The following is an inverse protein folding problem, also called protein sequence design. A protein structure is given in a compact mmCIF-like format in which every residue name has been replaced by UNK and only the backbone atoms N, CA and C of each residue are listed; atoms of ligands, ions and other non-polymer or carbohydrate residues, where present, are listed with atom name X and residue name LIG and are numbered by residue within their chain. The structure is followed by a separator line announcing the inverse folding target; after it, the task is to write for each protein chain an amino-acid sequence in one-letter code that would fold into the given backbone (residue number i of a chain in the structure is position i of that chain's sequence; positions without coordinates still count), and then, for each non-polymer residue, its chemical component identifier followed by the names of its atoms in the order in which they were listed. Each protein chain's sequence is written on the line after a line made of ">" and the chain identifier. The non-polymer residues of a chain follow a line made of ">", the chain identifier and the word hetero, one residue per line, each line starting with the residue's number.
data_IF_126004132682
#
_entry.id   IF_126004132682
#
_cell.length_a   1.000
_cell.length_b   1.000
_cell.length_c   1.000
_cell.angle_alpha   90.00
_cell.angle_beta   90.00
_cell.angle_gamma   90.00
#
_symmetry.space_group_name_H-M   'P 1'
#
loop_
_entity.id
_entity.type
_entity.pdbx_description
1 polymer ?
#
# COMPACT_ATOMS: atom_id res chain seq x y z
N UNK A 1 -9.75 -29.32 29.89
CA UNK A 1 -8.56 -29.64 28.53
C UNK A 1 -9.08 -30.76 27.70
N UNK A 2 -9.38 -30.38 26.95
CA UNK A 2 -10.34 -31.33 25.73
C UNK A 2 -8.71 -30.92 24.84
N UNK A 3 -7.80 -32.25 24.46
CA UNK A 3 -7.43 -32.16 23.55
C UNK A 3 -7.63 -32.37 22.02
N UNK A 4 -7.73 -31.37 21.42
CA UNK A 4 -8.84 -31.28 20.08
C UNK A 4 -8.55 -32.04 19.50
N UNK A 5 -7.20 -32.95 19.66
CA UNK A 5 -7.49 -33.79 18.30
C UNK A 5 -8.23 -35.47 18.39
N UNK A 6 -8.85 -35.77 20.12
CA UNK A 6 -8.49 -36.55 20.07
C UNK A 6 -8.03 -37.57 20.41
N UNK A 7 -6.83 -37.62 20.54
CA UNK A 7 -5.32 -38.28 21.15
C UNK A 7 -4.91 -37.72 21.70
N UNK A 8 -5.43 -38.12 23.02
CA UNK A 8 -5.06 -37.72 24.34
C UNK A 8 -3.70 -37.80 24.60
N UNK A 9 -2.78 -37.31 24.23
CA UNK A 9 -1.35 -37.48 24.47
C UNK A 9 -0.42 -36.10 25.21
N UNK A 10 0.28 -36.17 26.04
CA UNK A 10 0.87 -35.45 27.03
C UNK A 10 2.44 -35.53 26.10
N UNK A 11 2.54 -34.60 25.64
CA UNK A 11 4.01 -34.37 24.45
C UNK A 11 4.90 -33.81 25.65
N UNK A 12 4.70 -33.35 27.13
CA UNK A 12 5.85 -33.06 27.56
C UNK A 12 6.01 -31.19 27.26
N UNK A 13 5.35 -30.34 26.73
CA UNK A 13 5.20 -29.10 26.37
C UNK A 13 4.55 -28.25 27.30
N UNK A 14 4.45 -27.26 27.53
CA UNK A 14 3.48 -26.16 27.98
C UNK A 14 3.60 -24.82 26.93
N UNK A 15 3.34 -24.52 25.90
CA UNK A 15 3.08 -23.47 25.18
C UNK A 15 2.01 -22.92 24.88
N UNK A 16 1.52 -21.44 25.35
CA UNK A 16 0.54 -21.02 24.77
C UNK A 16 0.97 -20.28 23.55
N UNK A 17 0.57 -21.22 22.60
CA UNK A 17 0.54 -21.09 21.15
C UNK A 17 -0.11 -19.55 20.77
N UNK A 18 -1.09 -18.87 21.18
CA UNK A 18 -1.33 -17.50 21.03
C UNK A 18 -0.02 -16.59 21.24
N UNK A 19 0.25 -16.93 22.43
CA UNK A 19 1.55 -15.84 23.07
C UNK A 19 2.55 -15.81 22.45
N UNK A 20 3.08 -17.50 21.61
CA UNK A 20 3.87 -17.40 21.27
C UNK A 20 4.39 -17.42 19.45
N UNK A 21 3.20 -16.42 19.05
CA UNK A 21 2.71 -16.17 17.68
C UNK A 21 2.91 -14.61 17.67
N UNK A 22 2.42 -14.07 18.75
CA UNK A 22 1.75 -12.73 18.62
C UNK A 22 2.79 -11.63 19.49
N UNK A 23 2.34 -10.71 19.31
CA UNK A 23 2.45 -9.06 20.19
C UNK A 23 1.97 -8.30 19.89
N UNK A 24 1.79 -7.13 20.31
CA UNK A 24 1.55 -6.02 20.51
C UNK A 24 1.82 -5.35 19.04
N UNK A 25 0.56 -4.79 18.41
CA UNK A 25 1.19 -4.32 17.44
C UNK A 25 1.25 -3.07 17.43
N UNK A 26 2.29 -2.16 16.92
CA UNK A 26 2.95 -0.63 16.81
C UNK A 26 2.09 -0.12 15.28
N UNK A 27 1.81 1.27 15.08
CA UNK A 27 1.98 2.46 14.27
C UNK A 27 2.97 3.22 14.43
N UNK A 28 3.84 4.05 13.41
CA UNK A 28 4.05 5.55 13.62
C UNK A 28 3.86 5.69 12.21
N UNK A 29 3.81 7.33 12.71
CA UNK A 29 3.26 8.11 11.29
C UNK A 29 3.82 9.75 11.10
N UNK A 30 4.41 9.91 10.50
CA UNK A 30 5.26 11.03 10.46
C UNK A 30 5.27 11.99 9.08
N UNK A 31 4.64 13.28 8.95
CA UNK A 31 3.99 13.77 8.06
C UNK A 31 5.24 15.09 7.94
N UNK A 32 5.56 15.67 6.98
CA UNK A 32 6.30 16.80 6.62
C UNK A 32 5.43 18.16 5.39
N UNK A 33 5.38 19.19 5.94
CA UNK A 33 4.85 19.62 4.36
C UNK A 33 5.28 21.14 4.70
N UNK A 34 5.55 21.54 3.81
CA UNK A 34 6.27 22.90 3.00
C UNK A 34 5.44 23.47 2.26
N UNK A 35 4.62 25.15 2.19
CA UNK A 35 4.08 25.73 1.49
C UNK A 35 4.51 27.13 1.04
N UNK A 36 4.67 27.72 -0.06
CA UNK A 36 4.89 29.09 0.28
C UNK A 36 4.53 29.27 -1.44
N UNK A 37 4.40 31.16 -1.98
CA UNK A 37 4.58 31.20 -2.82
C UNK A 37 4.20 32.80 -2.59
N UNK A 38 3.64 33.57 -4.12
CA UNK A 38 3.15 34.41 -4.50
C UNK A 38 1.74 35.22 -4.85
N UNK A 39 1.33 35.89 -5.26
CA UNK A 39 0.15 36.41 -6.29
C UNK A 39 -0.13 35.51 -7.33
N UNK A 40 0.91 34.71 -8.33
CA UNK A 40 0.91 34.01 -9.21
C UNK A 40 1.46 32.89 -9.04
N UNK A 41 2.31 32.72 -8.11
CA UNK A 41 2.83 31.81 -8.39
C UNK A 41 2.50 30.90 -6.62
N UNK A 42 2.00 29.38 -6.58
CA UNK A 42 2.02 28.83 -5.27
C UNK A 42 3.34 27.37 -4.85
N UNK A 43 3.25 26.80 -4.23
CA UNK A 43 3.66 25.55 -4.65
C UNK A 43 3.36 25.30 -2.79
N UNK A 44 3.48 23.78 -3.19
CA UNK A 44 3.00 22.91 -1.64
C UNK A 44 4.31 22.00 -1.73
N UNK A 45 4.96 21.34 -1.06
CA UNK A 45 5.60 19.80 -0.92
C UNK A 45 5.82 19.42 0.70
N UNK A 46 5.50 18.09 -0.12
CA UNK A 46 5.07 17.21 1.50
C UNK A 46 6.02 15.77 1.66
N UNK A 47 6.29 15.42 2.48
CA UNK A 47 6.83 13.78 2.82
C UNK A 47 5.98 13.22 3.78
N UNK A 48 5.54 12.02 3.32
CA UNK A 48 5.24 11.60 4.53
C UNK A 48 5.81 9.74 5.01
N UNK A 49 6.03 9.50 6.29
CA UNK A 49 6.48 8.08 6.61
C UNK A 49 5.30 7.24 7.03
N UNK A 50 5.02 5.83 6.89
CA UNK A 50 4.19 5.51 8.02
C UNK A 50 4.92 3.59 8.03
N UNK A 51 5.10 3.30 9.31
CA UNK A 51 5.32 1.89 9.35
C UNK A 51 4.54 1.49 10.23
N UNK A 52 3.67 0.71 10.35
CA UNK A 52 3.04 -0.65 11.10
C UNK A 52 3.38 -1.95 11.28
N UNK A 53 2.98 -1.86 12.41
CA UNK A 53 3.72 -3.73 12.56
C UNK A 53 2.59 -4.51 13.03
N UNK A 54 2.27 -5.80 12.60
CA UNK A 54 0.99 -6.65 12.72
C UNK A 54 1.06 -6.74 13.90
N UNK A 55 -0.03 -7.70 14.95
CA UNK A 55 -0.46 -8.32 15.65
C UNK A 55 0.77 -9.58 15.90
N UNK A 56 1.03 -10.21 14.74
CA UNK A 56 1.35 -11.61 14.25
C UNK A 56 3.24 -10.73 14.96
N UNK A 57 4.20 -11.85 15.09
CA UNK A 57 5.41 -11.84 15.05
C UNK A 57 6.03 -11.26 13.33
N UNK A 58 5.32 -11.63 12.73
CA UNK A 58 6.09 -11.31 11.18
C UNK A 58 5.43 -9.73 10.27
N UNK A 59 4.45 -9.90 10.28
CA UNK A 59 3.28 -8.99 9.22
C UNK A 59 4.08 -7.60 9.55
N UNK A 60 3.88 -6.94 9.04
CA UNK A 60 4.59 -5.53 8.89
C UNK A 60 4.28 -4.95 7.24
N UNK A 61 4.09 -3.23 7.68
CA UNK A 61 3.96 -2.30 6.36
C UNK A 61 4.97 -1.43 6.77
N UNK A 62 5.61 -0.86 5.60
CA UNK A 62 6.65 0.67 5.70
C UNK A 62 5.82 1.14 4.10
N UNK A 63 5.51 2.70 4.18
CA UNK A 63 5.13 3.51 3.10
C UNK A 63 5.95 4.37 3.47
N UNK A 64 6.45 5.11 2.32
CA UNK A 64 7.17 6.14 1.78
C UNK A 64 6.46 6.89 0.84
N UNK A 65 5.59 8.25 1.04
CA UNK A 65 5.41 9.17 0.29
C UNK A 65 6.34 10.52 -0.06
N UNK A 66 5.76 10.99 -1.20
CA UNK A 66 5.95 12.35 -1.81
C UNK A 66 4.73 13.43 -2.43
N UNK A 67 5.06 14.55 -2.21
CA UNK A 67 3.77 15.30 -3.08
C UNK A 67 4.43 16.66 -3.46
N UNK A 68 4.45 16.66 -4.46
CA UNK A 68 4.50 18.33 -5.35
C UNK A 68 3.51 18.87 -5.87
N UNK A 69 3.05 19.62 -5.33
CA UNK A 69 1.89 20.38 -5.84
C UNK A 69 2.73 21.91 -6.36
N UNK A 70 2.78 22.48 -8.26
CA UNK A 70 2.83 23.17 -8.79
C UNK A 70 2.22 24.25 -8.96
N UNK A 71 1.19 25.35 -9.10
CA UNK A 71 0.79 26.34 -10.01
C UNK A 71 1.31 28.18 -10.41
N UNK A 72 1.33 28.27 -11.59
CA UNK A 72 1.94 29.24 -12.04
C UNK A 72 0.72 29.36 -13.12
N UNK A 73 0.41 31.20 -12.78
CA UNK A 73 0.18 32.05 -13.31
C UNK A 73 0.58 33.38 -14.17
N UNK A 74 0.43 33.53 -15.26
CA UNK A 74 1.76 34.90 -15.86
C UNK A 74 1.04 36.21 -16.01
N UNK A 75 2.04 36.49 -15.79
CA UNK A 75 1.29 38.15 -15.76
C UNK A 75 0.00 38.79 -16.87
N UNK A 76 -0.92 39.28 -16.10
CA UNK A 76 -1.87 39.24 -16.82
C UNK A 76 -3.13 37.99 -16.82
N UNK A 77 -2.78 36.86 -16.41
CA UNK A 77 -3.68 35.39 -15.58
C UNK A 77 -4.15 34.82 -17.64
N UNK A 78 -2.92 35.50 -18.37
CA UNK A 78 -2.98 34.76 -19.60
C UNK A 78 -3.00 32.98 -20.07
N UNK A 79 -2.14 32.94 -19.19
CA UNK A 79 -1.74 31.21 -18.85
C UNK A 79 -1.02 31.10 -17.79
N UNK A 80 -2.51 29.96 -17.14
CA UNK A 80 -2.03 29.10 -15.74
C UNK A 80 -1.62 27.69 -15.70
N UNK A 81 -0.26 27.19 -15.58
CA UNK A 81 0.58 26.21 -15.28
C UNK A 81 0.43 25.85 -13.80
N UNK A 82 -0.46 24.21 -13.99
CA UNK A 82 -0.83 23.44 -12.73
C UNK A 82 -0.17 21.92 -13.17
N UNK A 83 0.90 21.61 -12.03
CA UNK A 83 1.75 20.47 -12.08
C UNK A 83 1.33 19.83 -10.71
N UNK A 84 0.86 18.68 -10.39
CA UNK A 84 1.16 17.71 -9.27
C UNK A 84 2.03 16.41 -9.35
N UNK A 85 2.63 15.90 -8.74
CA UNK A 85 3.38 14.43 -8.75
C UNK A 85 3.27 13.94 -7.03
N UNK A 86 3.11 12.54 -7.43
CA UNK A 86 3.24 11.87 -6.25
C UNK A 86 3.72 10.49 -5.90
N UNK A 87 4.88 10.36 -6.27
CA UNK A 87 5.34 9.29 -5.80
C UNK A 87 4.95 8.36 -4.63
N UNK A 88 4.64 7.23 -4.48
CA UNK A 88 4.75 6.54 -2.94
C UNK A 88 5.40 5.13 -3.60
N UNK A 89 5.99 4.50 -2.05
CA UNK A 89 6.60 2.89 -2.22
C UNK A 89 6.09 2.30 -0.96
N UNK A 90 5.88 1.06 -1.01
CA UNK A 90 5.52 1.03 0.45
C UNK A 90 5.87 -0.79 0.19
N UNK A 91 6.45 -1.15 1.20
CA UNK A 91 7.14 -2.36 1.50
C UNK A 91 6.23 -3.06 2.90
N UNK A 92 5.91 -4.53 2.36
CA UNK A 92 5.39 -5.48 3.12
C UNK A 92 6.01 -6.85 3.29
N UNK A 93 5.23 -6.89 4.72
CA UNK A 93 5.73 -8.35 4.96
C UNK A 93 4.46 -9.10 5.30
N UNK A 94 4.08 -10.21 5.03
CA UNK A 94 2.68 -10.49 4.98
C UNK A 94 3.17 -12.32 5.83
N UNK A 95 1.96 -12.40 7.00
CA UNK A 95 2.00 -13.68 7.40
C UNK A 95 1.22 -14.29 7.00
N UNK A 96 1.34 -15.85 6.85
CA UNK A 96 0.25 -16.84 6.57
C UNK A 96 -0.86 -16.48 7.14
N UNK A 97 -2.05 -16.81 6.74
CA UNK A 97 -3.51 -16.23 7.16
C UNK A 97 -3.83 -17.72 7.81
N UNK A 98 -3.46 -18.79 7.99
CA UNK A 98 -2.92 -19.75 9.05
C UNK A 98 -2.51 -19.65 10.11
N UNK A 99 -2.05 -18.79 10.16
CA UNK A 99 -1.03 -19.13 12.01
C UNK A 99 -1.69 -18.72 12.62
N UNK A 100 -2.42 -18.06 12.91
CA UNK A 100 -3.68 -18.16 14.35
C UNK A 100 -4.31 -19.12 14.27
N UNK A 101 -5.29 -19.39 13.08
CA UNK A 101 -5.84 -20.56 13.17
C UNK A 101 -5.40 -22.10 13.71
N UNK A 102 -4.03 -21.94 13.38
CA UNK A 102 -3.09 -23.50 13.74
C UNK A 102 -2.68 -22.92 15.03
N UNK A 103 -2.42 -21.91 15.57
CA UNK A 103 -1.96 -21.34 17.04
C UNK A 103 -3.36 -21.85 18.23
N UNK A 104 -4.64 -21.55 17.63
CA UNK A 104 -5.48 -21.85 18.37
C UNK A 104 -5.88 -23.38 18.33
N UNK A 105 -5.83 -24.00 17.21
CA UNK A 105 -5.62 -25.37 17.47
C UNK A 105 -4.86 -26.33 18.09
N UNK A 106 -3.50 -25.81 17.96
CA UNK A 106 -2.77 -26.76 18.88
C UNK A 106 -2.79 -26.73 20.10
N UNK A 107 -2.50 -28.43 20.30
CA UNK A 107 -2.18 -28.92 21.46
C UNK A 107 -0.81 -28.27 22.58
N UNK A 108 -1.75 -27.33 23.81
CA UNK A 108 -0.88 -26.66 24.32
C UNK A 108 0.80 -27.69 25.09
N UNK A 109 0.15 -28.80 24.64
CA UNK A 109 1.65 -29.90 25.22
C UNK A 109 2.46 -29.85 24.01
N UNK A 110 2.15 -30.07 23.23
CA UNK A 110 3.40 -29.53 22.39
C UNK A 110 4.59 -28.73 22.27
N UNK A 111 5.62 -29.21 22.08
CA UNK A 111 6.78 -28.55 22.10
C UNK A 111 6.64 -27.67 20.80
N UNK A 112 7.29 -26.45 20.91
CA UNK A 112 7.84 -25.34 19.94
C UNK A 112 9.11 -26.47 18.71
N UNK A 113 10.31 -26.84 19.75
CA UNK A 113 10.97 -27.36 18.94
C UNK A 113 11.01 -28.97 19.05
N UNK A 114 11.97 -29.58 18.15
CA UNK A 114 11.61 -31.11 18.08
C UNK A 114 12.77 -31.26 19.48
N UNK A 115 12.44 -32.47 20.67
CA UNK A 115 13.03 -32.87 21.59
C UNK A 115 14.19 -33.72 20.81
N UNK A 116 13.93 -34.71 19.85
CA UNK A 116 15.05 -35.01 19.63
C UNK A 116 16.55 -34.38 18.70
N UNK A 117 15.92 -33.60 17.98
CA UNK A 117 16.72 -32.36 17.12
C UNK A 117 16.47 -31.11 17.64
N UNK A 118 16.54 -30.15 18.53
CA UNK A 118 16.62 -28.42 18.67
C UNK A 118 16.71 -27.93 17.83
N UNK A 119 17.56 -28.20 16.80
CA UNK A 119 17.25 -27.30 15.48
C UNK A 119 16.16 -27.12 14.80
N UNK A 120 15.35 -27.91 14.89
CA UNK A 120 14.28 -28.14 13.55
C UNK A 120 12.94 -28.01 14.77
N UNK A 121 12.27 -27.44 13.87
CA UNK A 121 10.70 -26.77 14.79
C UNK A 121 9.91 -28.98 15.00
N UNK A 122 8.97 -28.41 16.08
CA UNK A 122 8.71 -29.75 15.55
C UNK A 122 7.38 -29.95 15.13
N UNK A 123 6.98 -31.26 14.09
CA UNK A 123 6.26 -31.56 13.25
C UNK A 123 5.21 -32.09 13.74
N UNK A 124 4.24 -31.10 13.24
CA UNK A 124 2.67 -31.37 13.51
C UNK A 124 2.32 -32.30 12.71
N UNK A 125 2.49 -33.09 11.97
CA UNK A 125 1.76 -33.95 11.21
C UNK A 125 1.00 -35.03 11.92
N UNK A 126 -0.18 -34.95 11.60
CA UNK A 126 -1.20 -35.92 12.50
C UNK A 126 -2.22 -35.52 13.74
N UNK A 127 -1.53 -33.83 13.75
CA UNK A 127 -2.35 -33.33 14.87
C UNK A 127 -3.40 -32.25 14.15
N UNK A 128 -4.19 -31.78 14.91
CA UNK A 128 -5.57 -30.98 14.07
C UNK A 128 -5.08 -29.78 13.89
N UNK A 129 -3.69 -28.88 14.68
CA UNK A 129 -3.22 -28.32 14.10
C UNK A 129 -3.13 -28.11 12.41
N UNK A 130 -2.28 -29.45 12.15
CA UNK A 130 -1.78 -29.71 11.13
C UNK A 130 -0.17 -28.99 10.47
N UNK A 131 -0.06 -27.75 11.29
CA UNK A 131 1.41 -27.19 11.66
C UNK A 131 1.77 -26.07 12.41
N UNK A 132 3.15 -26.42 12.24
CA UNK A 132 3.66 -25.50 13.94
C UNK A 132 3.22 -24.00 13.42
N UNK A 133 2.56 -23.09 13.88
CA UNK A 133 2.53 -21.93 13.85
C UNK A 133 3.49 -21.12 13.77
N UNK A 134 4.43 -21.13 14.88
CA UNK A 134 5.87 -20.47 14.62
C UNK A 134 6.97 -20.94 13.95
N UNK A 135 6.86 -22.05 13.16
CA UNK A 135 7.38 -22.18 12.18
C UNK A 135 6.94 -21.76 10.71
N UNK A 136 5.84 -21.43 10.89
CA UNK A 136 4.96 -20.90 9.24
C UNK A 136 5.45 -19.43 9.49
N UNK A 137 5.35 -18.95 10.50
CA UNK A 137 5.84 -17.36 10.94
C UNK A 137 7.27 -16.88 10.07
N UNK A 138 8.19 -17.73 11.12
CA UNK A 138 9.73 -17.78 10.93
C UNK A 138 10.69 -18.21 9.40
N UNK A 139 9.84 -19.24 8.97
CA UNK A 139 10.26 -19.91 7.23
C UNK A 139 9.67 -19.43 6.34
N UNK A 140 8.48 -19.52 6.08
CA UNK A 140 7.28 -19.02 5.04
C UNK A 140 7.50 -17.75 4.94
N UNK A 141 8.19 -17.10 4.06
CA UNK A 141 8.40 -15.89 3.90
C UNK A 141 7.58 -15.46 2.93
N UNK A 142 6.54 -13.98 2.86
CA UNK A 142 5.63 -13.50 1.85
C UNK A 142 6.02 -12.09 2.42
N UNK A 143 6.49 -11.43 1.00
CA UNK A 143 6.69 -9.83 0.82
C UNK A 143 6.04 -9.30 -0.03
N UNK A 144 5.89 -8.28 -0.47
CA UNK A 144 5.45 -7.32 -1.41
C UNK A 144 5.85 -5.99 -1.53
N UNK A 145 6.06 -5.01 -2.72
CA UNK A 145 6.46 -3.85 -2.80
C UNK A 145 5.92 -3.28 -3.87
N UNK A 146 5.06 -2.52 -3.68
CA UNK A 146 3.99 -1.54 -4.31
C UNK A 146 4.80 -0.49 -4.83
N UNK A 147 5.06 0.53 -5.95
CA UNK A 147 5.39 1.53 -6.64
C UNK A 147 4.20 2.35 -7.17
N UNK A 148 3.92 3.44 -6.33
CA UNK A 148 2.98 3.89 -6.97
C UNK A 148 3.51 5.33 -7.29
N UNK A 149 2.76 5.96 -8.61
CA UNK A 149 3.88 7.47 -8.95
C UNK A 149 2.18 7.99 -9.68
N UNK A 150 1.60 8.70 -9.11
CA UNK A 150 0.59 9.68 -9.76
C UNK A 150 1.19 11.15 -10.36
N UNK A 151 0.92 11.61 -11.61
CA UNK A 151 1.14 12.72 -11.71
C UNK A 151 0.53 13.20 -12.77
N UNK A 152 0.02 14.56 -12.86
CA UNK A 152 -1.20 15.50 -13.77
C UNK A 152 -0.29 16.94 -14.04
N UNK A 153 -0.47 17.18 -15.01
CA UNK A 153 0.04 18.49 -15.56
C UNK A 153 -1.22 18.91 -16.28
N UNK A 154 -1.41 20.24 -16.12
CA UNK A 154 -2.31 20.97 -16.86
C UNK A 154 -2.00 22.45 -17.43
N UNK A 155 -2.57 23.11 -18.49
CA UNK A 155 -2.20 24.27 -19.08
C UNK A 155 -3.68 24.37 -19.42
N UNK A 156 -3.88 26.19 -18.64
CA UNK A 156 -5.24 26.94 -18.87
C UNK A 156 -5.31 27.72 -19.73
N UNK A 157 -5.47 28.70 -20.79
CA UNK A 157 -5.70 29.59 -20.94
C UNK A 157 -7.03 30.58 -20.76
N UNK A 158 -6.63 31.77 -21.16
CA UNK A 158 -8.06 32.80 -21.03
C UNK A 158 -7.64 33.59 -22.07
N UNK A 159 -9.11 32.81 -22.84
CA UNK A 159 -8.73 33.53 -23.85
C UNK A 159 -9.54 34.92 -24.73
N UNK A 160 -9.99 35.48 -23.65
CA UNK A 160 -11.00 36.71 -23.46
C UNK A 160 -10.03 37.78 -23.96
N UNK A 161 -8.39 37.93 -23.36
CA UNK A 161 -7.83 38.85 -23.45
C UNK A 161 -7.04 39.15 -24.81
N UNK A 162 -7.51 37.69 -25.57
CA UNK A 162 -7.12 37.44 -26.78
C UNK A 162 -7.93 37.81 -27.71
N UNK A 163 -9.11 37.51 -27.56
CA UNK A 163 -10.14 37.55 -28.70
C UNK A 163 -10.91 38.85 -28.48
N UNK A 164 -11.17 39.60 -27.70
CA UNK A 164 -12.20 40.74 -27.14
C UNK A 164 -11.27 42.22 -26.33
N UNK A 165 -11.46 43.29 -26.42
CA UNK A 165 -10.80 44.12 -25.48
C UNK A 165 -12.34 44.35 -24.46
N UNK A 166 -12.09 43.82 -23.25
CA UNK A 166 -12.45 44.01 -22.03
C UNK A 166 -14.22 44.29 -21.83
N UNK A 167 -14.74 43.32 -21.48
CA UNK A 167 -15.94 43.10 -20.88
C UNK A 167 -15.69 42.14 -19.37
N UNK A 168 -15.85 43.13 -18.21
CA UNK A 168 -15.09 42.55 -16.73
C UNK A 168 -16.39 41.38 -16.46
N UNK A 169 -17.23 40.75 -17.33
CA UNK A 169 -18.36 39.80 -17.33
C UNK A 169 -18.26 38.49 -17.90
N UNK A 170 -17.30 38.77 -18.61
CA UNK A 170 -17.39 37.33 -19.58
C UNK A 170 -15.77 36.72 -19.11
N UNK A 171 -16.13 35.31 -19.22
CA UNK A 171 -14.95 34.44 -19.62
C UNK A 171 -15.01 33.17 -20.12
N UNK A 172 -13.56 33.10 -20.93
CA UNK A 172 -13.96 32.12 -21.74
C UNK A 172 -12.71 31.32 -21.43
N UNK A 173 -12.25 30.34 -20.87
CA UNK A 173 -11.15 29.77 -20.42
C UNK A 173 -11.03 28.13 -21.59
N UNK A 174 -10.08 27.61 -21.93
CA UNK A 174 -9.82 26.45 -22.25
C UNK A 174 -8.70 26.11 -21.53
N UNK A 175 -8.94 24.46 -21.15
CA UNK A 175 -7.64 23.69 -20.74
C UNK A 175 -7.39 21.96 -21.09
N UNK A 176 -5.89 22.03 -21.11
CA UNK A 176 -5.77 20.61 -21.09
C UNK A 176 -4.84 20.34 -20.28
N UNK A 177 -5.12 19.09 -19.99
CA UNK A 177 -5.23 18.05 -18.63
C UNK A 177 -4.19 16.81 -19.43
N UNK A 178 -2.98 16.28 -19.18
CA UNK A 178 -2.25 15.22 -19.01
C UNK A 178 -2.62 14.61 -17.87
N UNK A 179 -2.56 13.46 -17.27
CA UNK A 179 -2.43 12.49 -16.33
C UNK A 179 -1.92 11.23 -16.63
N UNK A 180 -1.07 10.64 -15.89
CA UNK A 180 -0.46 9.51 -15.32
C UNK A 180 -0.32 8.57 -14.58
N UNK A 181 -0.80 8.22 -14.04
CA UNK A 181 -1.24 7.00 -13.34
C UNK A 181 -0.58 5.88 -13.63
N UNK A 182 0.46 5.56 -12.53
CA UNK A 182 1.40 4.31 -12.79
C UNK A 182 1.17 3.38 -11.50
N UNK A 183 1.03 1.90 -11.43
CA UNK A 183 1.08 1.14 -10.36
C UNK A 183 1.73 -0.03 -10.77
N UNK A 184 3.04 -0.23 -10.16
CA UNK A 184 3.63 -1.42 -10.17
C UNK A 184 3.82 -2.37 -8.97
N UNK A 185 3.39 -3.22 -8.63
CA UNK A 185 3.28 -4.31 -7.42
C UNK A 185 4.08 -5.82 -7.83
N UNK A 186 5.01 -6.01 -6.89
CA UNK A 186 5.72 -7.24 -6.84
C UNK A 186 5.72 -7.44 -5.45
N UNK A 187 5.25 -9.23 -5.63
CA UNK A 187 4.88 -10.15 -4.61
C UNK A 187 6.02 -11.45 -4.68
N UNK A 188 6.46 -11.29 -3.63
CA UNK A 188 7.27 -12.86 -3.59
C UNK A 188 6.94 -13.93 -2.54
N UNK A 189 6.94 -15.24 -2.58
CA UNK A 189 6.32 -15.65 -1.59
C UNK A 189 7.40 -16.89 -1.50
N UNK A 190 8.30 -17.55 -0.69
CA UNK A 190 9.12 -18.55 -0.43
C UNK A 190 8.93 -19.21 0.97
N UNK A 191 8.80 -20.51 0.75
CA UNK A 191 9.10 -21.88 1.68
C UNK A 191 10.15 -22.84 1.86
N UNK A 192 11.07 -22.96 2.50
CA UNK A 192 12.46 -23.57 2.37
C UNK A 192 12.12 -25.05 2.54
N UNK A 193 13.25 -25.70 1.49
CA UNK A 193 13.05 -27.20 1.97
C UNK A 193 12.91 -27.97 3.15
N UNK A 194 13.70 -26.71 4.08
CA UNK A 194 13.54 -27.42 6.03
C UNK A 194 12.04 -27.03 6.46
N UNK A 195 11.51 -26.67 6.01
CA UNK A 195 10.17 -26.48 6.36
C UNK A 195 9.55 -27.93 6.69
N UNK A 196 8.63 -28.20 8.06
CA UNK A 196 7.94 -29.40 7.73
C UNK A 196 7.02 -29.56 7.05
N UNK A 197 6.66 -28.43 6.69
CA UNK A 197 5.24 -28.30 5.53
C UNK A 197 5.74 -29.21 4.26
N UNK A 198 6.82 -28.56 3.66
CA UNK A 198 7.68 -28.66 2.69
C UNK A 198 7.90 -30.37 2.63
N UNK A 199 8.46 -30.87 4.03
CA UNK A 199 8.86 -32.38 4.21
C UNK A 199 7.56 -33.23 4.58
N UNK A 200 6.69 -32.67 4.80
CA UNK A 200 5.58 -33.23 4.95
C UNK A 200 5.00 -33.52 3.60
N UNK A 201 5.23 -32.48 2.44
CA UNK A 201 4.17 -33.08 1.48
C UNK A 201 5.53 -33.36 0.15
N UNK A 202 6.90 -34.02 0.35
CA UNK A 202 7.40 -34.33 0.05
C UNK A 202 7.92 -33.99 -1.27
N UNK A 203 7.78 -32.46 -1.04
CA UNK A 203 8.66 -30.72 -1.61
C UNK A 203 9.82 -30.27 -1.15
N UNK A 204 10.62 -29.74 -1.98
CA UNK A 204 12.13 -29.79 -1.64
C UNK A 204 12.20 -27.97 -1.09
N UNK A 205 11.33 -27.52 -1.83
CA UNK A 205 10.92 -26.30 -1.28
C UNK A 205 10.08 -25.71 -1.97
N UNK A 206 9.70 -24.33 -2.09
CA UNK A 206 8.40 -23.51 -3.02
C UNK A 206 8.98 -22.29 -3.09
N UNK A 207 9.01 -21.31 -4.12
CA UNK A 207 9.10 -20.09 -4.38
C UNK A 207 8.12 -19.63 -5.38
N UNK A 208 7.52 -18.43 -5.10
CA UNK A 208 6.51 -17.55 -6.26
C UNK A 208 6.79 -16.55 -6.46
N UNK A 209 6.98 -15.90 -7.54
CA UNK A 209 7.49 -14.38 -7.69
C UNK A 209 5.62 -13.88 -8.74
N UNK A 210 5.51 -13.18 -8.42
CA UNK A 210 4.35 -12.22 -8.90
C UNK A 210 4.60 -10.51 -9.30
N UNK A 211 4.58 -10.28 -10.51
CA UNK A 211 4.75 -8.88 -10.65
C UNK A 211 3.32 -8.23 -11.85
N UNK A 212 3.14 -6.96 -11.42
CA UNK A 212 1.68 -6.61 -12.01
C UNK A 212 2.30 -5.21 -12.18
N UNK A 213 1.43 -4.92 -13.41
CA UNK A 213 2.20 -3.30 -14.12
C UNK A 213 0.89 -3.14 -14.89
N UNK A 214 0.49 -1.80 -14.08
CA UNK A 214 -0.69 -0.82 -14.52
C UNK A 214 -0.29 0.17 -15.11
N UNK A 215 -1.00 0.91 -16.03
CA UNK A 215 -0.60 2.41 -16.77
C UNK A 215 -2.02 2.99 -16.66
N UNK A 216 -2.77 4.09 -16.15
CA UNK A 216 -3.67 4.97 -16.84
C UNK A 216 -3.58 6.25 -17.00
N UNK A 217 -3.34 6.62 -18.34
CA UNK A 217 -2.94 7.78 -19.23
C UNK A 217 -4.42 8.92 -19.63
N UNK A 218 -4.26 9.59 -19.15
CA UNK A 218 -5.75 10.45 -19.60
C UNK A 218 -5.80 11.39 -20.31
N UNK A 219 -6.00 11.81 -21.45
CA UNK A 219 -5.98 13.43 -21.76
C UNK A 219 -7.20 13.76 -21.83
N UNK A 220 -7.29 15.03 -21.23
CA UNK A 220 -8.96 15.67 -21.27
C UNK A 220 -8.28 17.02 -21.84
N UNK A 221 -9.42 17.81 -22.43
CA UNK A 221 -9.32 19.04 -23.18
C UNK A 221 -11.11 19.78 -22.95
N UNK A 222 -10.94 20.46 -22.11
CA UNK A 222 -12.13 21.24 -20.81
C UNK A 222 -12.22 22.74 -21.64
N UNK A 223 -12.97 23.33 -22.30
CA UNK A 223 -13.18 24.49 -22.55
C UNK A 223 -14.78 24.85 -21.77
N UNK A 224 -14.73 26.71 -21.14
CA UNK A 224 -15.62 26.78 -20.10
C UNK A 224 -15.97 28.72 -20.50
N UNK A 225 -17.41 28.32 -21.03
CA UNK A 225 -17.64 30.07 -21.00
C UNK A 225 -18.71 30.50 -20.06
N UNK A 226 -18.27 31.49 -19.51
CA UNK A 226 -19.59 32.31 -18.74
C UNK A 226 -19.80 33.78 -19.19
N UNK A 227 -20.97 34.12 -19.28
CA UNK A 227 -21.21 35.56 -19.34
C UNK A 227 -22.69 35.81 -17.86
N UNK A 228 -22.41 37.19 -17.76
CA UNK A 228 -24.18 37.77 -17.36
C UNK A 228 -24.08 38.89 -17.66
N UNK A 229 -25.24 38.73 -18.18
CA UNK A 229 -26.36 39.80 -18.97
C UNK A 229 -27.61 39.81 -18.29
N UNK A 230 -27.36 41.46 -17.63
CA UNK A 230 -28.48 41.95 -16.80
C UNK A 230 -28.36 41.40 -15.60
N UNK A 231 -29.85 40.31 -15.08
CA UNK A 231 -29.74 39.55 -14.25
C UNK A 231 -29.75 38.08 -14.72
N UNK A 232 -29.70 37.63 -15.72
CA UNK A 232 -29.11 36.29 -16.26
C UNK A 232 -27.75 36.21 -16.36
N UNK A 233 -27.51 34.34 -15.64
CA UNK A 233 -26.15 34.65 -15.91
C UNK A 233 -25.92 33.08 -16.65
N UNK A 234 -25.27 32.76 -17.72
CA UNK A 234 -25.04 31.94 -18.76
C UNK A 234 -23.54 30.89 -18.30
N UNK A 235 -23.72 29.57 -18.42
CA UNK A 235 -22.70 28.89 -18.02
C UNK A 235 -22.55 27.75 -19.27
N UNK A 236 -21.56 27.86 -19.65
CA UNK A 236 -21.12 26.77 -21.05
C UNK A 236 -20.17 25.93 -20.67
N UNK A 237 -19.97 24.70 -20.44
CA UNK A 237 -18.82 23.79 -21.00
C UNK A 237 -19.01 22.72 -22.16
N UNK A 238 -17.60 22.46 -22.54
CA UNK A 238 -17.34 21.35 -23.55
C UNK A 238 -16.29 20.67 -23.52
#
# INVERSE_FOLDING_TARGET
>A
NRLASGVGYDLGGSVDWLDAVSRVGARTQHSLSLSGGSARSNYRVSADYRSANGIDLYSGREEYGARVALNHTTKGGLITFSLNVAPRVAYRKNASWDVFRNAVEANPTTPIMDPKDPSLYYNFKGQAAGYNPLELLKKDKSTGTTKLLDWDGTVKLNLLPLLLNKEDRQTLTTQLTFADHQYDNYNQWFRPSTSTLAINAGREGEASQDYSKSAVRTLEWITNYANSFGNHNIKAMA
#
